data_IF_124227799962
#
_entry.id   IF_124227799962
#
_cell.length_a   1.000
_cell.length_b   1.000
_cell.length_c   1.000
_cell.angle_alpha   90.00
_cell.angle_beta   90.00
_cell.angle_gamma   90.00
#
_symmetry.space_group_name_H-M   'P 1'
#
loop_
_entity.id
_entity.type
_entity.pdbx_description
1 polymer ?
#
# COMPACT_ATOMS: atom_id res chain seq x y z
N UNK A 1 12.36 8.45 35.15
CA UNK A 1 12.32 7.24 34.28
C UNK A 1 12.46 7.49 32.73
N UNK A 2 13.53 7.28 32.80
CA UNK A 2 14.17 8.27 31.00
C UNK A 2 15.04 6.96 30.73
N UNK A 3 14.32 7.13 29.24
CA UNK A 3 15.43 6.16 28.26
C UNK A 3 14.92 6.59 26.92
N UNK A 4 15.42 7.81 26.03
CA UNK A 4 16.59 7.91 25.84
C UNK A 4 16.81 6.89 24.72
N UNK A 5 16.16 7.50 23.53
CA UNK A 5 17.09 6.73 22.16
C UNK A 5 17.05 7.95 21.32
N UNK A 6 18.25 9.00 20.99
CA UNK A 6 18.77 9.77 20.57
C UNK A 6 19.57 8.80 19.41
N UNK A 7 18.99 9.00 17.99
CA UNK A 7 19.82 8.77 17.00
C UNK A 7 20.07 9.86 15.85
N UNK A 8 21.63 10.56 16.13
CA UNK A 8 22.18 11.57 15.80
C UNK A 8 22.40 11.03 14.25
N UNK A 9 21.83 12.72 13.60
CA UNK A 9 22.73 12.64 12.22
C UNK A 9 23.65 12.73 11.80
N UNK A 10 23.78 11.91 10.94
CA UNK A 10 25.48 11.67 9.74
C UNK A 10 25.02 12.15 8.37
N UNK A 11 25.62 13.44 8.45
CA UNK A 11 25.47 14.16 6.79
C UNK A 11 26.58 13.45 6.15
N UNK A 12 26.00 13.00 4.57
CA UNK A 12 26.90 11.65 3.75
C UNK A 12 26.45 12.69 2.25
N UNK A 13 26.84 13.57 1.61
CA UNK A 13 26.30 14.04 0.61
C UNK A 13 26.94 12.79 -0.49
N UNK A 14 26.00 12.06 -0.82
CA UNK A 14 26.13 11.83 -2.40
C UNK A 14 25.61 12.18 -3.14
N UNK A 15 26.13 12.93 -4.48
CA UNK A 15 25.75 13.12 -5.70
C UNK A 15 25.27 12.22 -6.28
N UNK A 16 24.28 11.70 -6.77
CA UNK A 16 23.69 10.47 -7.08
C UNK A 16 22.50 10.94 -8.16
N UNK A 17 23.42 11.37 -9.82
CA UNK A 17 23.36 11.53 -10.63
C UNK A 17 21.37 10.82 -11.35
N UNK A 18 20.65 12.05 -11.70
CA UNK A 18 19.18 12.28 -12.31
C UNK A 18 19.10 10.85 -13.13
N UNK A 19 18.78 9.83 -12.71
CA UNK A 19 17.41 8.70 -13.24
C UNK A 19 17.00 9.25 -14.52
N UNK A 20 17.77 9.71 -15.82
CA UNK A 20 16.59 9.85 -16.96
C UNK A 20 15.72 8.77 -16.95
N UNK A 21 14.47 9.12 -17.50
CA UNK A 21 12.84 8.11 -17.29
C UNK A 21 14.26 7.23 -19.39
N UNK A 22 13.57 6.34 -19.45
CA UNK A 22 14.42 5.39 -19.94
C UNK A 22 13.26 5.43 -21.38
N UNK A 23 14.02 6.03 -21.95
CA UNK A 23 13.49 5.79 -23.67
C UNK A 23 13.76 4.85 -24.29
N UNK A 24 13.04 3.58 -24.02
CA UNK A 24 13.19 2.36 -24.52
C UNK A 24 11.80 1.63 -24.60
N UNK A 25 10.59 2.38 -24.96
CA UNK A 25 9.55 2.12 -25.86
C UNK A 25 9.36 2.38 -26.78
N UNK A 26 10.39 2.99 -27.62
CA UNK A 26 9.90 3.90 -28.57
C UNK A 26 10.97 3.46 -30.05
N UNK A 27 11.22 2.15 -30.18
CA UNK A 27 11.77 1.40 -31.32
C UNK A 27 11.61 -0.07 -31.80
N UNK A 28 10.10 -0.41 -31.65
CA UNK A 28 9.39 -1.68 -32.49
C UNK A 28 8.30 -1.16 -33.05
N UNK A 29 8.88 -0.34 -34.17
CA UNK A 29 7.77 -0.57 -35.14
C UNK A 29 8.36 0.53 -36.12
N UNK A 30 9.62 -0.07 -36.53
CA UNK A 30 10.03 0.29 -37.77
C UNK A 30 11.65 -0.83 -38.30
N UNK A 31 10.83 -1.54 -38.63
CA UNK A 31 11.83 -2.39 -39.30
C UNK A 31 10.95 -3.94 -40.00
N UNK A 32 10.33 -3.22 -40.86
CA UNK A 32 9.52 -3.85 -41.86
C UNK A 32 10.67 -3.82 -43.08
N UNK A 33 11.78 -5.24 -42.96
CA UNK A 33 12.52 -4.98 -43.98
C UNK A 33 13.81 -6.25 -44.00
N UNK A 34 13.58 -7.52 -44.44
CA UNK A 34 14.25 -8.46 -44.07
C UNK A 34 14.06 -9.61 -42.84
N UNK A 35 12.83 -10.75 -43.49
CA UNK A 35 12.96 -12.32 -43.32
C UNK A 35 14.59 -12.64 -42.84
N UNK A 36 14.47 -12.65 -41.73
CA UNK A 36 15.32 -13.59 -40.68
C UNK A 36 14.04 -14.33 -40.24
N UNK A 37 14.06 -15.64 -40.40
CA UNK A 37 13.63 -16.78 -39.63
C UNK A 37 14.71 -16.65 -38.49
N UNK A 38 13.60 -16.46 -37.66
CA UNK A 38 13.79 -16.58 -35.90
C UNK A 38 14.92 -18.02 -36.11
N UNK A 39 15.78 -18.51 -35.76
CA UNK A 39 16.32 -19.54 -35.58
C UNK A 39 15.53 -19.90 -34.68
N UNK A 40 14.94 -21.64 -34.14
CA UNK A 40 14.82 -22.52 -33.11
C UNK A 40 14.87 -21.93 -31.76
N UNK A 41 16.50 -21.41 -31.60
CA UNK A 41 17.25 -20.99 -30.41
C UNK A 41 16.13 -19.35 -30.22
N UNK A 42 16.74 -18.82 -30.83
CA UNK A 42 15.68 -17.25 -31.05
C UNK A 42 14.00 -17.39 -30.70
N UNK A 43 13.35 -18.02 -31.34
CA UNK A 43 12.10 -19.00 -30.56
C UNK A 43 11.94 -18.97 -29.38
N UNK A 44 13.06 -20.27 -28.81
CA UNK A 44 13.22 -20.75 -27.55
C UNK A 44 13.36 -19.51 -26.41
N UNK A 45 14.25 -18.61 -26.95
CA UNK A 45 14.71 -17.39 -26.11
C UNK A 45 13.62 -16.55 -25.78
N UNK A 46 13.01 -16.07 -26.75
CA UNK A 46 11.57 -15.52 -27.04
C UNK A 46 10.38 -16.04 -25.86
N UNK A 47 10.41 -17.34 -26.41
CA UNK A 47 8.75 -17.90 -25.11
C UNK A 47 9.99 -17.96 -23.51
N UNK A 48 11.57 -18.34 -23.53
CA UNK A 48 12.17 -18.05 -22.31
C UNK A 48 11.14 -16.44 -21.40
N UNK A 49 11.93 -15.93 -22.27
CA UNK A 49 11.75 -14.62 -21.80
C UNK A 49 10.34 -14.18 -21.60
N UNK A 50 8.97 -14.32 -22.34
CA UNK A 50 7.83 -14.04 -22.30
C UNK A 50 7.32 -14.63 -21.13
N UNK A 51 7.77 -16.06 -20.83
CA UNK A 51 7.30 -17.02 -19.68
C UNK A 51 7.98 -16.14 -18.66
N UNK A 52 8.98 -15.80 -18.18
CA UNK A 52 10.38 -15.53 -17.11
C UNK A 52 9.21 -14.32 -16.42
N UNK A 53 9.15 -13.24 -17.49
CA UNK A 53 8.56 -11.96 -17.31
C UNK A 53 7.04 -11.87 -16.79
N UNK A 54 6.14 -12.81 -17.04
CA UNK A 54 4.30 -13.65 -16.95
C UNK A 54 4.97 -13.86 -15.82
N UNK A 55 5.78 -14.86 -15.29
CA UNK A 55 5.56 -15.57 -13.94
C UNK A 55 6.57 -15.79 -13.03
N UNK A 56 7.79 -15.43 -12.84
CA UNK A 56 8.67 -15.19 -12.37
C UNK A 56 8.52 -14.13 -10.95
N UNK A 57 7.50 -14.64 -10.20
CA UNK A 57 6.91 -13.74 -9.04
C UNK A 57 8.32 -13.58 -8.02
N UNK A 58 8.84 -12.75 -8.13
CA UNK A 58 9.48 -12.06 -6.46
C UNK A 58 9.29 -12.87 -5.30
N UNK A 59 10.66 -13.88 -4.73
CA UNK A 59 10.46 -14.84 -3.62
C UNK A 59 10.25 -13.91 -2.47
N UNK A 60 10.13 -14.11 -1.21
CA UNK A 60 10.06 -13.40 -0.15
C UNK A 60 11.28 -14.11 0.56
N UNK A 61 12.15 -13.09 0.59
CA UNK A 61 13.50 -13.90 1.78
C UNK A 61 13.43 -15.31 2.93
N UNK A 62 13.97 -16.30 2.61
CA UNK A 62 13.84 -17.14 3.83
C UNK A 62 13.83 -16.03 5.27
N UNK A 63 12.87 -16.43 5.65
CA UNK A 63 12.84 -15.74 7.36
C UNK A 63 12.04 -17.13 8.18
N UNK A 64 13.08 -17.22 9.36
CA UNK A 64 13.15 -17.85 10.44
C UNK A 64 12.21 -17.58 11.33
N UNK A 65 11.36 -18.64 11.47
CA UNK A 65 10.24 -18.51 12.12
C UNK A 65 9.99 -19.65 13.97
N UNK A 66 10.04 -19.38 15.06
CA UNK A 66 9.50 -19.53 15.97
C UNK A 66 8.55 -21.05 15.33
N UNK A 67 9.07 -22.36 15.60
CA UNK A 67 7.99 -23.71 15.75
C UNK A 67 6.56 -23.33 16.14
N UNK A 68 6.38 -22.79 17.34
CA UNK A 68 5.37 -22.71 17.75
C UNK A 68 4.38 -21.31 16.82
N UNK A 69 4.98 -20.53 16.37
CA UNK A 69 4.04 -19.51 15.29
C UNK A 69 3.93 -20.27 13.91
N UNK A 70 5.04 -21.31 14.07
CA UNK A 70 4.66 -22.11 12.16
C UNK A 70 3.23 -22.71 12.33
N UNK A 71 3.33 -23.48 13.24
CA UNK A 71 2.04 -24.67 13.96
C UNK A 71 0.62 -23.59 14.00
N UNK A 72 0.52 -22.59 14.65
CA UNK A 72 -0.25 -21.52 14.74
C UNK A 72 -0.51 -21.29 13.56
N UNK A 73 -0.31 -21.03 12.75
CA UNK A 73 -0.02 -20.64 11.10
C UNK A 73 -0.71 -21.55 10.10
N UNK A 74 -0.47 -23.03 10.42
CA UNK A 74 -0.36 -23.95 9.83
C UNK A 74 -2.27 -24.72 10.37
N UNK A 75 -2.29 -24.10 11.76
CA UNK A 75 -3.72 -24.56 12.19
C UNK A 75 -4.99 -23.50 11.77
N UNK A 76 -4.78 -22.58 11.28
CA UNK A 76 -5.65 -21.50 10.35
C UNK A 76 -5.80 -21.33 9.48
N UNK A 77 -5.03 -22.28 8.50
CA UNK A 77 -5.66 -22.21 7.05
C UNK A 77 -6.72 -22.95 6.59
N UNK A 78 -7.16 -22.82 5.61
CA UNK A 78 -8.66 -22.87 5.27
C UNK A 78 -8.64 -24.13 4.24
N UNK A 79 -9.58 -24.78 3.66
CA UNK A 79 -9.49 -25.93 3.24
C UNK A 79 -8.85 -26.07 2.16
N UNK A 80 -7.40 -26.13 1.40
CA UNK A 80 -6.80 -26.29 0.48
C UNK A 80 -6.02 -24.68 0.14
N UNK A 81 -5.76 -24.09 0.94
CA UNK A 81 -5.33 -23.15 1.35
C UNK A 81 -3.37 -23.69 1.49
N UNK A 82 -2.63 -23.02 0.99
CA UNK A 82 -1.03 -23.13 1.65
C UNK A 82 -0.41 -22.51 2.26
N UNK A 83 0.59 -22.75 3.24
CA UNK A 83 1.33 -21.60 3.79
C UNK A 83 1.78 -20.55 3.14
N UNK A 84 2.24 -21.02 1.82
CA UNK A 84 2.55 -20.03 1.02
C UNK A 84 1.96 -18.86 0.76
N UNK A 85 1.09 -19.15 0.62
CA UNK A 85 -0.61 -18.50 -0.11
C UNK A 85 -0.87 -17.69 1.09
N UNK A 86 -1.43 -17.98 2.70
CA UNK A 86 -1.94 -16.99 3.65
C UNK A 86 -0.55 -16.37 3.86
N UNK A 87 0.48 -16.79 3.93
CA UNK A 87 1.81 -15.58 3.95
C UNK A 87 1.77 -14.50 2.95
N UNK A 88 1.82 -14.97 1.61
CA UNK A 88 1.41 -13.77 0.69
C UNK A 88 0.65 -13.21 1.02
N UNK A 89 -0.92 -13.65 1.05
CA UNK A 89 -1.95 -12.39 1.89
C UNK A 89 -1.53 -11.72 2.90
N UNK A 90 -1.42 -12.41 3.85
CA UNK A 90 -1.11 -11.60 5.50
C UNK A 90 0.54 -10.66 5.02
N UNK A 91 1.41 -10.52 3.87
CA UNK A 91 2.41 -9.60 3.90
C UNK A 91 1.48 -8.38 2.74
N UNK A 92 0.44 -8.57 1.75
CA UNK A 92 0.09 -7.63 1.13
C UNK A 92 -0.80 -6.96 1.90
N UNK A 93 -1.61 -7.46 2.69
CA UNK A 93 -2.79 -6.82 3.89
C UNK A 93 -1.62 -6.07 4.66
N UNK A 94 -0.73 -6.23 5.30
CA UNK A 94 0.18 -5.80 6.15
C UNK A 94 0.81 -4.57 5.05
N UNK A 95 1.09 -4.55 4.22
CA UNK A 95 1.71 -3.23 3.46
C UNK A 95 0.32 -2.58 3.44
N UNK A 96 -0.52 -3.20 3.06
CA UNK A 96 -1.87 -1.93 2.67
C UNK A 96 -2.18 -1.33 4.00
N UNK A 97 -2.19 -1.97 5.16
CA UNK A 97 -2.25 -1.54 6.24
C UNK A 97 -1.10 -0.50 6.47
N UNK A 98 0.35 -0.90 6.52
CA UNK A 98 1.59 0.13 7.03
C UNK A 98 0.92 1.87 6.07
N UNK A 99 1.16 1.57 4.66
CA UNK A 99 0.60 2.47 3.83
C UNK A 99 -0.02 3.54 4.13
N UNK A 100 -1.63 2.88 4.59
CA UNK A 100 -2.97 3.74 5.22
C UNK A 100 -2.85 3.75 6.28
N UNK A 101 -1.52 3.79 7.02
CA UNK A 101 -1.48 4.21 8.37
C UNK A 101 -0.35 5.09 8.27
N UNK A 102 0.08 5.28 7.59
CA UNK A 102 1.30 6.45 6.78
C UNK A 102 1.06 7.50 6.26
N UNK A 103 -0.35 7.22 5.84
CA UNK A 103 -0.93 8.15 4.75
C UNK A 103 -1.95 9.17 5.83
N UNK A 104 -2.91 8.63 6.95
CA UNK A 104 -3.27 9.04 7.96
C UNK A 104 -2.28 10.10 8.98
N UNK A 105 -1.06 9.24 8.79
CA UNK A 105 -0.16 9.85 10.33
C UNK A 105 -0.07 11.33 9.29
N UNK A 106 0.52 11.27 7.98
CA UNK A 106 0.29 12.36 7.29
C UNK A 106 -0.47 13.48 7.42
N UNK A 107 -1.38 12.88 7.09
CA UNK A 107 -2.53 13.95 6.86
C UNK A 107 -3.04 14.67 8.55
N UNK A 108 -2.42 13.57 9.36
CA UNK A 108 -2.87 14.02 10.96
C UNK A 108 -1.47 15.26 10.96
N UNK A 109 -0.26 15.56 10.74
CA UNK A 109 0.31 16.20 11.15
C UNK A 109 0.25 17.83 10.42
N UNK A 110 -0.51 17.16 9.47
CA UNK A 110 -0.56 18.19 8.34
C UNK A 110 -1.51 19.01 8.80
N UNK A 111 -2.74 18.52 9.42
CA UNK A 111 -3.86 19.31 10.04
C UNK A 111 -3.62 19.50 11.55
N UNK A 112 -2.57 19.52 12.62
CA UNK A 112 -2.45 19.60 13.57
C UNK A 112 -1.81 21.02 13.11
N UNK A 113 -0.33 20.94 12.46
CA UNK A 113 0.00 22.11 12.04
C UNK A 113 -0.67 22.98 11.43
N UNK A 114 -1.71 23.01 10.49
CA UNK A 114 -2.66 24.32 9.79
C UNK A 114 -3.22 24.41 11.03
N UNK A 115 -4.17 23.86 11.95
CA UNK A 115 -4.53 24.21 13.24
C UNK A 115 -3.68 25.03 14.47
N UNK A 116 -2.43 24.74 14.43
CA UNK A 116 -1.57 25.82 15.17
C UNK A 116 -1.44 26.91 14.34
N UNK A 117 -1.38 27.10 13.08
CA UNK A 117 -1.29 28.31 12.36
C UNK A 117 -2.13 29.04 12.41
N UNK A 118 -3.42 28.56 11.97
CA UNK A 118 -4.84 29.11 12.11
C UNK A 118 -5.48 29.10 13.23
N UNK A 119 -4.40 28.96 14.60
CA UNK A 119 -5.31 29.21 15.52
C UNK A 119 -6.99 28.77 15.78
N UNK A 120 -6.90 27.69 15.27
CA UNK A 120 -8.50 27.21 14.98
C UNK A 120 -8.78 26.07 16.00
N UNK A 121 -7.96 25.48 16.75
CA UNK A 121 -8.45 25.10 17.85
C UNK A 121 -9.59 24.87 19.05
N UNK A 122 -10.67 23.98 18.75
CA UNK A 122 -11.56 23.90 19.90
C UNK A 122 -11.46 23.07 20.84
N UNK A 123 -12.51 23.25 21.82
CA UNK A 123 -12.26 22.67 23.41
C UNK A 123 -12.94 21.11 22.82
N UNK A 124 -12.76 20.58 23.91
CA UNK A 124 -13.74 18.95 23.74
C UNK A 124 -15.03 19.25 24.03
N UNK A 125 -15.26 19.96 24.60
CA UNK A 125 -17.05 20.09 24.73
C UNK A 125 -17.22 21.01 23.92
N UNK A 126 -16.78 21.69 23.52
CA UNK A 126 -17.42 22.62 21.89
C UNK A 126 -17.58 21.75 20.54
N UNK A 127 -16.71 20.74 20.67
CA UNK A 127 -15.89 19.61 19.59
C UNK A 127 -17.85 18.89 20.11
N UNK A 128 -17.82 18.33 21.00
CA UNK A 128 -18.77 17.35 21.43
C UNK A 128 -20.47 18.31 21.16
N UNK A 129 -20.60 19.20 21.64
CA UNK A 129 -21.68 19.72 21.22
C UNK A 129 -22.25 20.26 19.79
N UNK A 130 -20.83 20.58 18.96
CA UNK A 130 -21.14 20.26 17.72
C UNK A 130 -21.55 19.04 16.68
N UNK A 131 -21.19 18.43 17.40
CA UNK A 131 -21.70 16.69 16.91
C UNK A 131 -22.96 16.17 17.19
N UNK A 132 -23.36 17.05 18.88
CA UNK A 132 -24.65 16.23 18.63
C UNK A 132 -25.75 17.36 17.63
N UNK A 133 -25.45 18.84 17.29
CA UNK A 133 -25.91 19.38 16.69
C UNK A 133 -26.29 18.74 15.16
N UNK A 134 -25.07 18.37 14.71
CA UNK A 134 -24.77 17.26 13.12
C UNK A 134 -25.90 15.81 13.58
N UNK A 135 -25.79 15.81 14.74
CA UNK A 135 -26.76 14.01 14.94
C UNK A 135 -28.22 14.69 15.27
N UNK A 136 -28.37 14.92 15.18
CA UNK A 136 -29.54 15.70 15.69
C UNK A 136 -30.85 16.40 14.15
N UNK A 137 -29.52 16.63 13.81
CA UNK A 137 -29.92 17.40 12.11
C UNK A 137 -30.27 15.91 11.15
N UNK A 138 -29.07 14.77 11.21
CA UNK A 138 -28.93 13.55 10.44
C UNK A 138 -30.16 12.88 10.73
N UNK A 139 -30.46 13.15 11.88
CA UNK A 139 -31.58 12.34 12.43
C UNK A 139 -33.06 12.67 12.13
N UNK A 140 -33.02 14.32 12.00
CA UNK A 140 -34.43 14.84 11.47
C UNK A 140 -34.36 14.82 10.07
N UNK A 141 -33.42 14.40 9.26
CA UNK A 141 -33.70 14.20 7.67
C UNK A 141 -34.14 12.89 7.21
N UNK A 142 -33.68 11.70 8.18
CA UNK A 142 -33.95 10.30 7.87
C UNK A 142 -35.36 10.40 8.78
N UNK A 143 -36.22 11.05 9.29
CA UNK A 143 -37.21 11.46 9.94
C UNK A 143 -38.34 11.44 8.86
N UNK A 144 -37.59 12.78 7.87
CA UNK A 144 -38.83 13.79 6.86
C UNK A 144 -38.19 12.63 6.00
N UNK A 145 -37.51 11.84 5.70
CA UNK A 145 -37.63 10.58 4.73
C UNK A 145 -38.39 9.95 4.87
N UNK A 146 -38.43 9.55 6.08
CA UNK A 146 -39.19 8.21 6.46
C UNK A 146 -40.91 8.47 6.59
N UNK A 147 -41.09 10.10 6.76
CA UNK A 147 -42.28 10.57 6.75
C UNK A 147 -42.80 10.50 5.19
N UNK A 148 -42.16 10.98 4.24
CA UNK A 148 -42.33 10.85 2.79
C UNK A 148 -42.64 9.81 2.34
N UNK A 149 -41.95 8.80 2.55
CA UNK A 149 -42.13 7.95 1.94
C UNK A 149 -42.93 6.91 2.61
N UNK A 150 -43.79 6.82 3.67
CA UNK A 150 -45.31 6.96 4.04
C UNK A 150 -45.69 5.32 3.60
N UNK A 151 -46.61 4.64 4.12
CA UNK A 151 -46.41 3.04 4.09
C UNK A 151 -47.19 2.71 2.93
#
# INVERSE_FOLDING_TARGET
MRAVWAARAGMGRLRGRASRPDQTVASLSGLVAGERTLDGRDRALASRMYYIAGMKTAILPAVRVEPALRSDAEAVLEEGESLSDFVSACVRDGVAWRRTQAAFLARARDAVERSEREHSGITPQELLRRMDVRLDAAQQRLAAGKARAGP
#
